data_IF_138982458145
#
_entry.id   IF_138982458145
#
_cell.length_a   1.000
_cell.length_b   1.000
_cell.length_c   1.000
_cell.angle_alpha   90.00
_cell.angle_beta   90.00
_cell.angle_gamma   90.00
#
_symmetry.space_group_name_H-M   'P 1'
#
loop_
_entity.id
_entity.type
_entity.pdbx_description
1 polymer ?
#
# COMPACT_ATOMS: atom_id res chain seq x y z
N UNK A 1 -39.10 6.12 -13.34
CA UNK A 1 -40.41 6.01 -13.98
C UNK A 1 -41.17 6.17 -12.52
N UNK A 2 -41.98 6.51 -11.64
CA UNK A 2 -43.09 6.66 -10.69
C UNK A 2 -43.21 5.20 -10.66
N UNK A 3 -43.06 4.45 -9.55
CA UNK A 3 -43.49 2.85 -9.55
C UNK A 3 -45.00 2.82 -9.14
N UNK A 4 -46.11 3.66 -8.67
CA UNK A 4 -47.24 3.93 -8.44
C UNK A 4 -48.05 5.38 -8.31
N UNK A 5 -49.15 5.65 -8.11
CA UNK A 5 -49.72 7.14 -8.01
C UNK A 5 -49.25 7.90 -6.46
N UNK A 6 -49.64 9.07 -6.14
CA UNK A 6 -49.44 9.55 -5.16
C UNK A 6 -50.02 9.06 -3.71
N UNK A 7 -51.28 8.42 -4.39
CA UNK A 7 -52.29 8.48 -3.30
C UNK A 7 -53.41 6.99 -4.52
N UNK A 8 -54.13 6.81 -2.89
CA UNK A 8 -54.91 5.67 -3.93
C UNK A 8 -54.69 4.30 -3.80
N UNK A 9 -53.62 4.22 -3.41
CA UNK A 9 -52.93 2.84 -3.60
C UNK A 9 -52.58 2.01 -1.72
N UNK A 10 -53.00 2.58 -1.29
CA UNK A 10 -52.63 2.23 0.31
C UNK A 10 -51.23 2.04 1.00
N UNK A 11 -50.45 2.36 -0.24
CA UNK A 11 -49.22 2.17 0.00
C UNK A 11 -47.83 3.36 0.41
N UNK A 12 -47.28 2.98 0.68
CA UNK A 12 -45.81 4.68 1.33
C UNK A 12 -45.50 4.80 -0.02
N UNK A 13 -45.55 6.28 -0.61
CA UNK A 13 -45.08 7.09 -1.22
C UNK A 13 -43.41 6.96 -1.56
N UNK A 14 -43.46 6.47 -3.05
CA UNK A 14 -41.96 6.46 -4.13
C UNK A 14 -42.21 6.74 -5.05
N UNK A 15 -41.08 7.61 -5.41
CA UNK A 15 -40.32 8.44 -6.27
C UNK A 15 -39.75 7.55 -7.55
N UNK A 16 -38.94 6.66 -7.04
CA UNK A 16 -38.45 5.76 -7.71
C UNK A 16 -38.37 4.13 -7.56
N UNK A 17 -37.95 3.40 -8.31
CA UNK A 17 -37.81 1.93 -7.86
C UNK A 17 -36.30 2.04 -8.04
N UNK A 18 -35.30 3.18 -8.02
CA UNK A 18 -33.82 3.02 -8.10
C UNK A 18 -33.18 3.55 -7.25
N UNK A 19 -34.54 3.67 -5.74
CA UNK A 19 -33.89 4.65 -4.48
C UNK A 19 -33.16 3.47 -3.43
N UNK A 20 -32.16 3.90 -2.69
CA UNK A 20 -30.62 3.18 -2.38
C UNK A 20 -31.52 2.32 -0.82
N UNK A 21 -33.13 2.80 -0.57
CA UNK A 21 -33.90 2.34 0.16
C UNK A 21 -34.34 0.77 -0.55
N UNK A 22 -34.57 0.55 -1.68
CA UNK A 22 -34.95 -0.58 -1.89
C UNK A 22 -33.45 -1.89 -2.73
N UNK A 23 -33.89 -3.03 -2.26
CA UNK A 23 -33.03 -3.98 -3.18
C UNK A 23 -32.90 -3.76 -5.10
N UNK A 24 -31.64 -3.60 -5.18
CA UNK A 24 -31.20 -2.99 -6.54
C UNK A 24 -31.10 -1.94 -6.47
N UNK A 25 -31.20 -0.89 -5.96
CA UNK A 25 -31.45 0.00 -5.98
C UNK A 25 -29.83 0.74 -5.98
N UNK A 26 -30.16 2.58 -6.05
CA UNK A 26 -28.61 2.69 -6.47
C UNK A 26 -27.50 2.99 -4.56
N UNK A 27 -26.40 2.98 -4.67
CA UNK A 27 -25.95 3.18 -3.45
C UNK A 27 -25.54 4.73 -3.21
N UNK A 28 -25.76 5.20 -1.80
CA UNK A 28 -25.72 6.49 -1.67
C UNK A 28 -24.52 7.41 -1.55
N UNK A 29 -24.02 6.74 -0.56
CA UNK A 29 -22.29 6.92 -0.32
C UNK A 29 -21.35 5.57 -0.69
N UNK A 30 -21.42 5.63 -2.21
CA UNK A 30 -20.45 4.49 -2.49
C UNK A 30 -18.96 4.84 -2.44
N UNK A 31 -18.00 3.83 -2.59
CA UNK A 31 -16.75 4.15 -3.05
C UNK A 31 -16.44 5.12 -4.57
N UNK A 32 -15.95 6.35 -4.26
CA UNK A 32 -15.48 6.82 -5.50
C UNK A 32 -13.65 6.55 -5.45
N UNK A 33 -13.05 6.93 -6.53
CA UNK A 33 -11.69 6.58 -7.06
C UNK A 33 -11.26 7.78 -6.55
N UNK A 34 -10.30 7.65 -5.56
CA UNK A 34 -9.52 8.90 -5.03
C UNK A 34 -8.40 8.40 -4.81
N UNK A 35 -7.22 9.47 -4.47
CA UNK A 35 -5.91 9.57 -4.02
C UNK A 35 -5.60 9.69 -3.15
N UNK A 36 -5.01 8.84 -2.20
CA UNK A 36 -4.59 8.39 -1.10
C UNK A 36 -3.20 9.46 -0.42
N UNK A 37 -2.19 9.83 -1.41
CA UNK A 37 -1.25 10.47 -1.15
C UNK A 37 -1.08 11.60 -0.35
N UNK A 38 -0.31 11.80 0.50
CA UNK A 38 -0.44 13.01 1.23
C UNK A 38 1.46 13.35 1.58
N UNK A 39 1.68 14.60 1.13
CA UNK A 39 3.51 14.80 1.82
C UNK A 39 3.76 15.05 3.61
N UNK A 40 4.58 14.65 3.54
CA UNK A 40 5.27 15.00 5.29
C UNK A 40 6.36 15.94 5.15
N UNK A 41 6.29 17.17 6.03
CA UNK A 41 7.23 17.97 5.91
C UNK A 41 9.27 16.97 5.26
N UNK A 42 9.99 17.82 5.27
CA UNK A 42 11.48 17.55 4.46
C UNK A 42 12.40 16.96 6.04
N UNK A 43 12.23 17.90 6.98
CA UNK A 43 12.89 17.27 8.27
C UNK A 43 12.48 16.02 8.54
N UNK A 44 11.16 15.44 8.92
CA UNK A 44 10.40 14.65 8.93
C UNK A 44 11.15 13.34 8.48
N UNK A 45 10.91 13.11 6.89
CA UNK A 45 11.47 12.38 6.32
C UNK A 45 12.91 12.00 6.47
N UNK A 46 13.80 13.16 6.66
CA UNK A 46 15.17 13.09 6.40
C UNK A 46 15.51 11.75 7.88
N UNK A 47 14.49 12.27 9.14
CA UNK A 47 14.57 11.87 10.16
C UNK A 47 14.56 10.32 10.55
N UNK A 48 13.47 9.99 10.04
CA UNK A 48 12.77 8.94 9.40
C UNK A 48 13.76 8.28 8.89
N UNK A 49 14.40 8.21 8.09
CA UNK A 49 15.55 7.43 7.39
C UNK A 49 17.15 7.71 8.24
N UNK A 50 17.49 8.49 8.95
CA UNK A 50 18.68 8.03 10.08
C UNK A 50 17.82 7.60 11.21
N UNK A 51 16.78 7.54 11.18
CA UNK A 51 16.41 6.45 12.76
C UNK A 51 16.23 5.19 12.12
N UNK A 52 16.05 4.77 10.93
CA UNK A 52 15.97 3.57 10.01
C UNK A 52 16.79 2.85 9.68
N UNK A 53 17.84 3.45 9.83
CA UNK A 53 19.39 3.32 9.25
C UNK A 53 20.10 3.21 10.92
N UNK A 54 20.15 3.98 12.08
CA UNK A 54 20.74 3.71 13.47
C UNK A 54 19.81 2.59 13.81
N UNK A 55 18.01 2.17 14.13
CA UNK A 55 18.06 1.33 14.33
C UNK A 55 18.64 -0.20 13.92
N UNK A 56 19.16 -0.60 12.16
CA UNK A 56 19.78 -1.38 11.85
C UNK A 56 20.89 -1.22 12.55
N UNK A 57 21.76 -0.36 12.77
CA UNK A 57 23.13 -0.44 13.27
C UNK A 57 23.00 -1.05 14.57
N UNK A 58 22.90 -0.06 15.44
CA UNK A 58 22.08 -0.89 16.59
C UNK A 58 22.05 -2.08 16.71
N UNK A 59 21.12 -3.23 15.85
CA UNK A 59 20.74 -4.19 16.15
C UNK A 59 21.81 -5.13 14.97
N UNK A 60 22.84 -4.43 15.09
CA UNK A 60 24.25 -5.59 13.86
C UNK A 60 23.24 -5.73 12.88
N UNK A 61 22.59 -5.05 12.30
CA UNK A 61 22.19 -5.71 10.79
C UNK A 61 22.92 -5.17 9.26
N UNK A 62 23.92 -4.35 9.52
CA UNK A 62 24.55 -3.54 8.56
C UNK A 62 25.47 -4.25 8.71
N UNK A 63 25.86 -4.81 7.26
CA UNK A 63 27.20 -5.66 6.79
C UNK A 63 27.82 -4.62 5.76
N UNK A 64 28.94 -3.88 6.12
CA UNK A 64 30.12 -3.43 5.14
C UNK A 64 30.97 -3.93 4.50
N UNK A 65 31.07 -3.98 3.70
CA UNK A 65 32.09 -4.40 1.96
C UNK A 65 32.93 -3.13 1.75
N UNK A 66 34.15 -3.62 1.41
CA UNK A 66 34.68 -2.77 0.63
C UNK A 66 34.48 -2.57 -0.95
N UNK A 67 34.56 -3.59 -1.30
CA UNK A 67 34.31 -3.53 -2.80
C UNK A 67 33.67 -5.05 -2.88
N UNK A 68 32.27 -4.70 -4.30
CA UNK A 68 31.51 -5.62 -4.57
C UNK A 68 31.62 -5.86 -5.75
N UNK A 69 33.00 -6.87 -6.65
CA UNK A 69 33.17 -6.86 -8.07
C UNK A 69 32.95 -8.09 -8.02
N UNK A 70 32.18 -8.17 -9.57
CA UNK A 70 32.60 -9.92 -9.97
C UNK A 70 32.68 -9.72 -11.76
N UNK A 71 33.71 -10.64 -12.14
CA UNK A 71 34.10 -10.28 -13.62
C UNK A 71 33.21 -10.83 -14.82
N UNK A 72 31.94 -11.17 -14.36
CA UNK A 72 30.98 -11.52 -15.28
C UNK A 72 29.39 -11.42 -14.44
N UNK A 73 28.21 -10.53 -14.98
CA UNK A 73 27.17 -10.68 -14.20
C UNK A 73 26.42 -11.91 -14.21
N UNK A 74 27.33 -13.05 -12.97
CA UNK A 74 26.61 -14.17 -12.76
C UNK A 74 26.01 -14.16 -11.46
N UNK A 75 24.84 -14.82 -11.43
CA UNK A 75 23.76 -14.87 -10.24
C UNK A 75 24.19 -15.98 -9.13
N UNK A 76 24.72 -17.08 -9.89
CA UNK A 76 25.19 -18.23 -8.71
C UNK A 76 26.63 -16.99 -7.90
N UNK A 77 27.26 -16.57 -8.09
CA UNK A 77 28.75 -15.93 -7.45
C UNK A 77 27.70 -15.47 -6.57
N UNK A 78 26.62 -14.64 -6.94
CA UNK A 78 26.02 -13.43 -5.98
C UNK A 78 25.77 -14.09 -4.52
N UNK A 79 24.77 -15.71 -5.10
CA UNK A 79 24.44 -16.47 -3.90
C UNK A 79 25.83 -16.96 -2.86
N UNK A 80 26.61 -17.47 -3.73
CA UNK A 80 27.62 -17.56 -3.08
C UNK A 80 28.15 -16.86 -1.46
N UNK A 81 28.29 -15.55 -2.31
CA UNK A 81 28.56 -14.15 -1.43
C UNK A 81 27.38 -13.91 -0.50
N UNK A 82 26.13 -13.81 -1.06
CA UNK A 82 25.29 -13.76 0.20
C UNK A 82 24.99 -14.82 1.35
N UNK A 83 25.55 -15.70 1.08
CA UNK A 83 25.88 -17.08 1.46
C UNK A 83 27.46 -16.98 3.06
N UNK A 84 28.23 -16.91 2.13
CA UNK A 84 29.38 -16.69 2.64
C UNK A 84 28.86 -14.83 4.00
N UNK A 85 28.56 -13.79 3.61
CA UNK A 85 28.24 -12.73 4.48
C UNK A 85 27.30 -13.21 5.37
N UNK A 86 26.55 -14.62 5.46
CA UNK A 86 25.88 -14.55 6.26
C UNK A 86 24.34 -13.34 6.55
N UNK A 87 24.00 -13.00 5.28
CA UNK A 87 23.01 -11.89 4.86
C UNK A 87 21.81 -12.29 5.34
N UNK A 88 21.31 -13.60 5.84
CA UNK A 88 19.70 -13.75 6.34
C UNK A 88 19.14 -14.29 4.66
N UNK A 89 17.94 -14.20 5.09
CA UNK A 89 16.91 -14.56 4.50
C UNK A 89 15.94 -13.40 3.33
N UNK A 90 16.33 -12.35 4.08
CA UNK A 90 15.88 -11.06 3.07
C UNK A 90 16.98 -9.78 3.47
N UNK A 91 17.70 -9.67 2.46
CA UNK A 91 18.82 -8.40 2.10
C UNK A 91 18.67 -7.29 0.96
N UNK A 92 19.21 -6.30 1.80
CA UNK A 92 18.82 -4.99 0.61
C UNK A 92 20.17 -4.85 -0.13
N UNK A 93 20.34 -5.03 -1.33
CA UNK A 93 21.98 -4.46 -1.25
C UNK A 93 21.87 -2.94 -1.77
N UNK A 94 22.50 -2.27 -1.23
CA UNK A 94 22.93 -0.97 -1.50
C UNK A 94 24.09 -0.42 -2.35
#
# INVERSE_FOLDING_TARGET
KKPWRQKGTGRARVGSSRNPVWTGGGIAFGPKPRDYSYRLPRKARRLAMKSALSSKVLDNNIIVVDQLSFDEPRTKQMVATLHALNSGKKTLVV
#
